data_IF_179176499691
#
_entry.id   IF_179176499691
#
_cell.length_a   1.000
_cell.length_b   1.000
_cell.length_c   1.000
_cell.angle_alpha   90.00
_cell.angle_beta   90.00
_cell.angle_gamma   90.00
#
_symmetry.space_group_name_H-M   'P 1'
#
loop_
_entity.id
_entity.type
_entity.pdbx_description
1 polymer ?
#
# COMPACT_ATOMS: atom_id res chain seq x y z
N UNK A 1 -13.59 10.22 10.47
CA UNK A 1 -11.96 10.37 10.93
C UNK A 1 -11.59 11.44 10.92
N UNK A 2 -12.21 12.58 9.90
CA UNK A 2 -11.59 13.89 9.79
C UNK A 2 -11.80 14.91 11.35
N UNK A 3 -12.84 14.51 11.37
CA UNK A 3 -13.17 15.27 12.89
C UNK A 3 -12.20 14.61 13.86
N UNK A 4 -12.14 13.26 14.34
CA UNK A 4 -11.23 12.52 14.91
C UNK A 4 -9.47 13.34 14.65
N UNK A 5 -8.80 13.20 13.54
CA UNK A 5 -7.59 14.20 13.55
C UNK A 5 -7.61 16.12 13.26
N UNK A 6 -8.39 16.31 13.09
CA UNK A 6 -8.93 17.66 13.54
C UNK A 6 -9.09 18.06 15.67
N UNK A 7 -9.19 16.97 16.31
CA UNK A 7 -9.24 17.00 17.71
C UNK A 7 -7.96 17.12 18.24
N UNK A 8 -7.58 15.92 17.54
CA UNK A 8 -6.04 15.29 17.79
C UNK A 8 -5.28 16.26 17.38
N UNK A 9 -5.40 17.19 16.55
CA UNK A 9 -4.28 17.93 15.82
C UNK A 9 -4.53 18.79 16.34
N UNK A 10 -4.69 19.59 17.21
CA UNK A 10 -4.90 21.02 17.79
C UNK A 10 -3.82 21.47 18.83
N UNK A 11 -2.79 19.96 19.22
CA UNK A 11 -1.39 20.42 19.74
C UNK A 11 -0.26 20.08 18.59
N UNK A 12 -0.55 19.88 17.42
CA UNK A 12 0.17 19.17 16.53
C UNK A 12 -0.15 17.98 15.98
N UNK A 13 0.38 17.56 14.71
CA UNK A 13 0.28 16.03 14.37
C UNK A 13 1.68 15.84 13.57
N UNK A 14 2.53 14.87 14.40
CA UNK A 14 3.69 14.34 13.91
C UNK A 14 3.37 13.43 12.85
N UNK A 15 3.21 12.17 12.77
CA UNK A 15 2.91 11.08 12.08
C UNK A 15 1.19 11.40 12.39
N UNK A 16 0.91 10.68 10.36
CA UNK A 16 -0.19 9.75 10.26
C UNK A 16 -0.34 8.32 9.09
N UNK A 17 -0.59 7.69 10.11
CA UNK A 17 -0.21 6.41 8.95
C UNK A 17 -1.81 5.70 8.63
N UNK A 18 -1.74 5.73 7.05
CA UNK A 18 -3.46 5.10 6.55
C UNK A 18 -2.86 3.58 6.11
N UNK A 19 -3.65 2.53 7.07
CA UNK A 19 -3.01 1.83 7.52
C UNK A 19 -4.16 0.72 7.03
N UNK A 20 -5.66 1.36 7.01
CA UNK A 20 -6.47 0.68 7.13
C UNK A 20 -7.04 -0.05 5.49
N UNK A 21 -6.93 -1.33 5.17
CA UNK A 21 -7.28 -1.75 3.30
C UNK A 21 -8.26 -3.13 3.72
N UNK A 22 -8.99 -3.55 2.29
CA UNK A 22 -9.63 -4.52 1.69
C UNK A 22 -8.52 -5.49 1.08
N UNK A 23 -8.67 -6.58 1.07
CA UNK A 23 -8.34 -7.21 -0.79
C UNK A 23 -10.13 -7.89 -0.97
N UNK A 24 -10.13 -8.66 -2.58
CA UNK A 24 -11.22 -9.01 -3.01
C UNK A 24 -11.24 -10.36 -1.93
N UNK A 25 -12.83 -10.61 -1.55
CA UNK A 25 -13.16 -11.71 -0.57
C UNK A 25 -13.54 -13.22 -1.45
N UNK A 26 -13.67 -13.08 -3.05
CA UNK A 26 -13.92 -13.63 -3.75
C UNK A 26 -12.67 -13.95 -4.93
N UNK A 27 -11.70 -15.28 -5.25
CA UNK A 27 -11.47 -14.97 -6.45
C UNK A 27 -12.31 -16.06 -7.71
N UNK A 28 -12.98 -14.77 -8.37
CA UNK A 28 -13.78 -14.95 -9.41
C UNK A 28 -13.35 -14.96 -10.58
N UNK A 29 -13.46 -15.97 -11.97
CA UNK A 29 -12.99 -15.66 -13.12
C UNK A 29 -12.91 -14.43 -13.65
N UNK A 30 -14.29 -13.62 -12.85
CA UNK A 30 -15.00 -12.71 -13.71
C UNK A 30 -14.68 -11.59 -12.66
N UNK A 31 -14.49 -9.93 -12.79
CA UNK A 31 -14.28 -9.60 -11.75
C UNK A 31 -16.03 -9.00 -11.05
N UNK A 32 -15.51 -8.97 -9.59
CA UNK A 32 -16.79 -8.67 -9.40
C UNK A 32 -16.74 -7.46 -8.87
N UNK A 33 -17.31 -6.02 -9.95
CA UNK A 33 -17.20 -4.70 -9.99
C UNK A 33 -18.49 -4.28 -8.16
N UNK A 34 -18.83 -5.02 -7.85
CA UNK A 34 -19.58 -3.89 -6.08
C UNK A 34 -18.27 -4.33 -5.40
N UNK A 35 -17.59 -5.57 -5.20
CA UNK A 35 -16.27 -5.65 -4.23
C UNK A 35 -15.71 -4.65 -4.83
N UNK A 36 -15.16 -4.90 -5.79
CA UNK A 36 -14.04 -3.80 -6.41
C UNK A 36 -14.28 -2.51 -6.65
N UNK A 37 -15.33 -2.08 -6.33
CA UNK A 37 -15.54 -0.38 -5.83
C UNK A 37 -15.49 -0.57 -4.44
N UNK A 38 -15.44 -1.31 -3.54
CA UNK A 38 -15.21 -1.11 -2.15
C UNK A 38 -13.44 -1.26 -1.57
N UNK A 39 -13.26 -2.16 -2.57
CA UNK A 39 -11.89 -1.92 -2.84
C UNK A 39 -10.68 -1.05 -2.63
N UNK A 40 -11.79 -0.33 -4.10
CA UNK A 40 -10.99 1.42 -4.15
C UNK A 40 -11.36 2.58 -3.24
N UNK A 41 -12.82 2.55 -2.87
CA UNK A 41 -13.26 3.06 -2.08
C UNK A 41 -11.92 3.42 -0.49
N UNK A 42 -12.03 2.03 -0.06
CA UNK A 42 -11.26 1.72 1.14
C UNK A 42 -10.08 2.18 0.97
N UNK A 43 -9.61 1.42 0.22
CA UNK A 43 -7.60 1.64 -0.38
C UNK A 43 -7.61 2.70 -0.70
N UNK A 44 -7.85 3.30 -1.74
CA UNK A 44 -7.86 4.66 -2.12
C UNK A 44 -8.34 5.90 -1.23
N UNK A 45 -9.85 5.90 -1.51
CA UNK A 45 -10.38 7.01 -0.90
C UNK A 45 -10.22 7.33 0.38
N UNK A 46 -9.99 6.29 0.79
CA UNK A 46 -9.88 6.26 2.60
C UNK A 46 -8.66 6.68 2.45
N UNK A 47 -7.36 6.75 2.05
CA UNK A 47 -6.09 7.42 1.96
C UNK A 47 -6.16 8.71 1.60
N UNK A 48 -6.96 8.86 0.84
CA UNK A 48 -7.40 10.75 0.83
C UNK A 48 -8.17 11.49 1.80
N UNK A 49 -9.09 10.90 2.44
CA UNK A 49 -9.97 11.11 3.03
C UNK A 49 -9.04 11.02 4.38
N UNK A 50 -8.08 10.24 4.70
CA UNK A 50 -6.91 10.06 6.07
C UNK A 50 -5.95 11.46 6.45
N UNK A 51 -5.61 11.59 4.60
CA UNK A 51 -4.34 12.58 4.49
C UNK A 51 -4.85 14.00 4.25
N UNK A 52 -5.61 14.11 3.67
CA UNK A 52 -6.78 15.76 3.78
C UNK A 52 -6.50 16.49 4.76
N UNK A 53 -7.13 16.15 5.46
CA UNK A 53 -6.96 16.54 7.10
C UNK A 53 -5.39 16.75 7.88
N UNK A 54 -4.90 15.67 7.58
CA UNK A 54 -3.37 15.51 8.14
C UNK A 54 -2.53 16.47 7.51
N UNK A 55 -2.51 16.86 6.48
CA UNK A 55 -1.77 18.07 5.31
C UNK A 55 -2.04 19.26 5.48
N UNK A 56 -3.60 19.52 5.47
CA UNK A 56 -3.99 20.52 6.10
C UNK A 56 -3.31 21.44 7.30
N UNK A 57 -3.36 20.34 8.58
CA UNK A 57 -2.58 20.34 10.16
C UNK A 57 -1.35 20.86 9.59
N UNK A 58 -0.74 20.27 9.00
CA UNK A 58 0.79 19.57 8.81
C UNK A 58 1.33 20.85 7.73
N UNK A 59 0.82 21.48 7.19
CA UNK A 59 0.90 23.22 6.48
C UNK A 59 1.26 24.06 7.04
N UNK A 60 0.42 24.31 7.96
CA UNK A 60 0.25 25.13 8.76
C UNK A 60 1.64 25.19 10.24
N UNK A 61 1.71 24.48 10.52
CA UNK A 61 3.42 24.11 11.33
C UNK A 61 3.86 23.94 10.45
N UNK A 62 4.61 23.87 9.03
CA UNK A 62 5.62 23.44 8.39
C UNK A 62 6.43 22.30 9.04
N UNK A 63 5.79 21.22 9.28
CA UNK A 63 6.50 20.10 10.05
C UNK A 63 5.54 18.83 9.94
N UNK A 64 5.49 17.76 9.67
CA UNK A 64 4.81 16.32 9.87
C UNK A 64 5.40 15.37 9.05
N UNK A 65 4.81 13.98 9.54
CA UNK A 65 5.18 12.53 8.27
C UNK A 65 3.83 12.06 8.42
N UNK A 66 3.06 12.09 6.74
CA UNK A 66 2.29 10.80 6.28
C UNK A 66 2.96 9.82 6.03
N UNK A 67 2.18 8.91 6.33
CA UNK A 67 2.78 7.49 5.55
C UNK A 67 0.90 6.47 5.64
N UNK A 68 1.65 5.71 3.91
CA UNK A 68 0.16 4.80 3.74
C UNK A 68 0.47 3.78 3.57
N UNK A 69 -0.10 2.22 3.99
CA UNK A 69 0.63 1.25 3.50
C UNK A 69 0.04 0.66 2.44
N UNK A 70 0.39 0.61 1.41
CA UNK A 70 0.55 -0.34 0.00
C UNK A 70 0.67 -1.43 0.12
N UNK A 71 1.58 -2.35 -1.41
CA UNK A 71 1.66 -3.28 -1.19
C UNK A 71 2.58 -3.58 -2.31
N UNK A 72 3.75 -4.80 -2.11
CA UNK A 72 4.18 -5.15 -3.29
C UNK A 72 3.09 -5.48 -4.57
N UNK A 73 2.13 -6.01 -4.23
CA UNK A 73 1.28 -6.21 -5.47
C UNK A 73 0.64 -4.64 -6.23
N UNK A 74 1.38 -3.49 -6.07
CA UNK A 74 1.18 -2.27 -6.33
C UNK A 74 2.20 -2.04 -7.45
N UNK A 75 2.86 -3.02 -7.80
CA UNK A 75 3.96 -2.87 -8.59
C UNK A 75 3.78 -3.34 -10.12
N UNK A 76 2.78 -4.53 -10.36
CA UNK A 76 2.39 -5.63 -11.08
C UNK A 76 0.89 -5.80 -11.28
N UNK A 77 -0.07 -5.60 -12.25
CA UNK A 77 -1.08 -7.12 -12.64
C UNK A 77 -0.95 -8.21 -12.44
N UNK A 78 -1.96 -8.85 -11.02
CA UNK A 78 -1.77 -10.32 -10.74
C UNK A 78 -3.26 -10.58 -11.20
N UNK A 79 -3.74 -11.69 -12.22
CA UNK A 79 -4.91 -12.24 -11.97
C UNK A 79 -5.61 -12.50 -10.92
N UNK A 80 -6.95 -11.94 -10.83
CA UNK A 80 -7.88 -12.57 -9.80
C UNK A 80 -7.66 -11.39 -8.45
N UNK A 81 -7.01 -10.69 -8.53
CA UNK A 81 -6.46 -9.32 -8.01
C UNK A 81 -6.38 -8.25 -8.43
N UNK A 82 -7.10 -7.93 -9.17
CA UNK A 82 -7.00 -6.67 -10.50
C UNK A 82 -7.29 -5.73 -9.56
N UNK A 83 -8.26 -5.50 -8.53
CA UNK A 83 -8.92 -4.21 -8.17
C UNK A 83 -7.70 -3.53 -6.90
N UNK A 84 -7.73 -5.03 -6.31
CA UNK A 84 -6.75 -4.68 -5.48
C UNK A 84 -5.21 -4.63 -5.80
N UNK A 85 -4.47 -4.76 -6.99
CA UNK A 85 -3.08 -4.10 -7.52
C UNK A 85 -3.82 -2.87 -7.76
N UNK A 86 -4.81 -2.34 -8.39
CA UNK A 86 -4.98 -1.46 -9.11
C UNK A 86 -5.02 -0.02 -7.54
N UNK A 87 -6.14 -0.36 -6.72
CA UNK A 87 -5.81 0.17 -5.84
C UNK A 87 -4.47 0.52 -4.84
N UNK A 88 -3.63 -0.36 -5.06
CA UNK A 88 -1.92 0.05 -3.65
C UNK A 88 -1.34 0.65 -5.25
N UNK A 89 -1.50 -0.11 -6.35
CA UNK A 89 -0.58 1.20 -7.36
C UNK A 89 -1.12 2.51 -7.48
N UNK A 90 -2.50 3.02 -7.14
CA UNK A 90 -2.59 4.38 -7.07
C UNK A 90 -1.92 4.69 -5.68
N UNK A 91 -1.97 4.40 -4.42
CA UNK A 91 -1.66 4.75 -2.97
C UNK A 91 -0.13 4.57 -3.62
N UNK A 92 0.43 3.67 -3.86
CA UNK A 92 2.23 4.23 -4.23
C UNK A 92 3.01 5.28 -5.10
N UNK A 93 1.57 5.66 -6.22
CA UNK A 93 1.69 6.54 -6.84
C UNK A 93 1.70 8.35 -6.51
N UNK A 94 0.60 8.29 -5.33
CA UNK A 94 0.51 9.20 -4.45
C UNK A 94 1.30 9.37 -3.91
N UNK A 95 1.58 8.56 -3.26
CA UNK A 95 2.85 8.82 -2.17
C UNK A 95 4.50 9.34 -2.82
N UNK A 96 4.27 8.52 -3.80
CA UNK A 96 5.40 9.26 -4.66
C UNK A 96 5.11 10.98 -5.30
N UNK A 97 4.40 11.12 -5.20
CA UNK A 97 4.33 12.50 -5.49
C UNK A 97 4.12 13.14 -4.86
N UNK A 98 3.42 13.19 -3.81
CA UNK A 98 3.62 13.92 -2.32
C UNK A 98 4.44 13.94 -1.82
N UNK A 99 5.50 12.75 -1.87
CA UNK A 99 6.48 13.33 -1.67
C UNK A 99 7.46 14.08 -2.26
N UNK A 100 7.61 14.52 -3.32
CA UNK A 100 8.02 15.76 -4.01
C UNK A 100 7.52 17.14 -3.38
N UNK A 101 6.17 16.98 -4.11
CA UNK A 101 5.42 17.93 -3.56
C UNK A 101 5.52 18.88 -2.09
N UNK A 102 5.14 17.92 -0.89
CA UNK A 102 5.12 18.01 0.53
C UNK A 102 6.97 18.45 0.36
N UNK A 103 7.36 18.39 0.37
CA UNK A 103 9.13 18.58 0.79
C UNK A 103 9.18 19.74 0.81
N UNK A 104 8.97 20.33 0.19
CA UNK A 104 9.16 21.87 0.40
C UNK A 104 8.77 22.74 1.69
N UNK A 105 7.50 22.04 2.43
CA UNK A 105 7.06 22.43 3.59
C UNK A 105 7.14 21.41 4.41
N UNK A 106 8.20 20.62 4.91
CA UNK A 106 9.22 20.51 6.01
C UNK A 106 8.05 18.58 6.26
N UNK A 107 7.58 18.58 5.21
CA UNK A 107 6.37 17.06 5.18
C UNK A 107 6.76 16.20 4.57
N UNK A 108 7.44 14.79 5.43
CA UNK A 108 7.99 13.81 4.92
C UNK A 108 6.50 12.41 4.55
N UNK A 109 7.19 12.02 3.66
CA UNK A 109 5.93 11.01 3.05
C UNK A 109 6.46 9.39 2.54
N UNK A 110 5.98 8.34 3.56
CA UNK A 110 6.04 7.44 3.21
C UNK A 110 5.30 6.53 2.76
N UNK A 111 5.89 5.67 1.99
CA UNK A 111 4.96 4.51 0.88
C UNK A 111 5.48 3.01 1.72
N UNK A 112 4.78 2.26 2.39
CA UNK A 112 5.28 1.25 3.24
C UNK A 112 4.58 0.13 1.61
N UNK A 113 5.46 -0.58 1.25
CA UNK A 113 5.65 -1.77 0.65
C UNK A 113 5.57 -3.17 0.89
N UNK A 114 4.63 -4.04 1.94
CA UNK A 114 5.19 -5.48 2.45
C UNK A 114 4.62 -6.48 1.44
N UNK A 115 5.32 -7.40 1.67
CA UNK A 115 4.72 -8.46 0.67
C UNK A 115 3.55 -9.33 2.00
N UNK A 116 4.01 -10.65 1.76
CA UNK A 116 3.17 -11.63 2.57
C UNK A 116 3.48 -11.19 4.39
N UNK A 117 2.26 -10.80 4.89
CA UNK A 117 2.60 -10.60 6.20
C UNK A 117 0.92 -11.52 6.77
N UNK A 118 1.36 -12.17 7.86
CA UNK A 118 0.58 -13.17 8.28
C UNK A 118 -0.60 -11.91 8.98
N UNK A 119 -1.87 -12.35 8.68
CA UNK A 119 -2.80 -11.01 9.21
C UNK A 119 -3.90 -11.57 8.59
N UNK A 120 -5.41 -11.80 9.20
CA UNK A 120 -6.44 -11.91 9.09
C UNK A 120 -6.71 -11.57 7.19
N UNK A 121 -6.25 -10.73 6.88
CA UNK A 121 -6.18 -10.94 5.54
C UNK A 121 -5.76 -11.72 4.11
N UNK A 122 -4.32 -12.02 5.29
CA UNK A 122 -3.90 -13.30 4.58
C UNK A 122 -3.95 -14.31 4.79
N UNK A 123 -4.84 -14.51 5.89
CA UNK A 123 -5.36 -16.00 6.10
C UNK A 123 -6.18 -16.62 5.30
N UNK A 124 -7.19 -15.77 4.52
CA UNK A 124 -7.90 -16.00 3.85
C UNK A 124 -7.24 -16.74 2.55
N UNK A 125 -6.24 -16.54 2.18
CA UNK A 125 -5.46 -16.95 0.67
C UNK A 125 -5.45 -18.66 0.48
N UNK A 126 -5.56 -18.98 -0.16
CA UNK A 126 -5.28 -20.56 -0.59
C UNK A 126 -3.87 -20.79 -1.37
N UNK A 127 -3.24 -19.48 -1.68
CA UNK A 127 -2.33 -19.72 -2.90
C UNK A 127 -1.06 -19.54 -1.89
N UNK A 128 0.24 -19.78 -2.75
CA UNK A 128 1.59 -20.30 -2.13
C UNK A 128 1.80 -18.47 -1.67
N UNK A 129 2.31 -18.43 0.17
CA UNK A 129 3.20 -17.11 0.22
C UNK A 129 4.03 -16.84 0.86
N UNK A 130 4.73 -16.88 -0.59
CA UNK A 130 6.94 -16.85 -0.40
C UNK A 130 7.25 -15.54 0.40
N UNK A 131 8.02 -16.02 1.21
CA UNK A 131 8.63 -15.12 2.35
C UNK A 131 7.41 -14.85 3.65
N UNK A 132 6.63 -15.54 3.61
CA UNK A 132 5.15 -14.94 4.95
C UNK A 132 6.07 -14.80 6.13
N UNK A 133 5.88 -13.52 6.33
CA UNK A 133 6.35 -12.47 8.06
C UNK A 133 5.30 -12.81 8.55
N UNK A 134 5.58 -12.91 10.09
CA UNK A 134 5.02 -12.38 11.35
C UNK A 134 5.20 -11.07 11.31
N UNK A 135 3.60 -10.97 11.54
CA UNK A 135 3.00 -9.73 11.81
C UNK A 135 3.42 -7.85 12.59
N UNK A 136 4.29 -8.84 13.83
CA UNK A 136 5.01 -8.57 14.94
C UNK A 136 6.70 -8.22 14.40
N UNK A 137 7.12 -8.86 13.76
CA UNK A 137 8.12 -8.58 12.92
C UNK A 137 7.94 -7.91 11.34
N UNK A 138 6.70 -7.80 10.56
CA UNK A 138 6.56 -6.58 10.12
C UNK A 138 6.49 -5.22 10.64
N UNK A 139 5.86 -5.26 12.02
CA UNK A 139 5.11 -4.11 12.61
C UNK A 139 6.88 -3.28 12.76
N UNK A 140 7.76 -4.29 13.33
CA UNK A 140 8.51 -3.43 13.65
C UNK A 140 9.54 -2.59 12.90
N UNK A 141 9.54 -3.79 11.75
CA UNK A 141 10.15 -3.28 10.24
C UNK A 141 9.08 -1.88 10.23
N UNK A 142 8.32 -1.82 9.73
CA UNK A 142 7.16 -0.38 9.03
C UNK A 142 8.28 0.32 10.34
N UNK A 143 7.74 0.36 11.93
CA UNK A 143 8.26 1.47 12.79
C UNK A 143 9.47 2.09 12.29
N UNK A 144 10.82 1.24 12.04
CA UNK A 144 12.03 1.80 12.06
C UNK A 144 12.02 2.20 10.52
N UNK A 145 10.79 2.35 9.35
CA UNK A 145 10.72 2.53 8.20
C UNK A 145 10.23 4.14 8.51
N UNK A 146 9.33 4.37 9.33
CA UNK A 146 8.73 5.57 9.60
C UNK A 146 9.80 6.45 10.51
N UNK A 147 10.62 6.04 11.51
CA UNK A 147 11.33 7.02 12.11
C UNK A 147 12.31 7.40 11.46
N UNK A 148 12.70 6.56 10.16
CA UNK A 148 14.07 7.03 9.66
C UNK A 148 13.43 7.73 8.06
N UNK A 149 12.29 7.95 8.09
CA UNK A 149 11.29 9.09 7.16
C UNK A 149 11.88 8.26 5.55
N UNK A 150 11.84 6.80 5.35
CA UNK A 150 12.20 6.45 4.60
C UNK A 150 11.00 6.65 2.94
N UNK A 151 11.31 7.27 1.79
CA UNK A 151 10.29 7.56 0.98
C UNK A 151 9.41 6.33 0.46
N UNK A 152 9.89 4.96 -0.05
CA UNK A 152 9.75 3.94 -0.09
C UNK A 152 10.32 2.88 0.51
N UNK A 153 9.49 2.09 1.30
CA UNK A 153 9.64 0.79 1.98
C UNK A 153 9.13 -0.50 1.40
N UNK A 154 9.62 -1.36 0.28
CA UNK A 154 9.32 -2.56 -0.23
C UNK A 154 10.18 -3.54 1.45
N UNK A 155 9.55 -4.72 1.66
CA UNK A 155 10.06 -5.75 2.38
C UNK A 155 9.42 -6.65 2.24
N UNK A 156 9.89 -7.59 2.79
CA UNK A 156 10.74 -8.64 2.52
C UNK A 156 11.51 -8.26 1.53
N UNK A 157 13.24 -8.02 1.91
CA UNK A 157 13.92 -7.76 0.79
C UNK A 157 14.27 -8.91 -1.01
N UNK A 158 13.91 -10.03 -0.10
CA UNK A 158 13.30 -11.08 -1.28
C UNK A 158 12.64 -10.79 -2.44
N UNK A 159 11.39 -10.65 -1.82
CA UNK A 159 10.38 -9.76 -2.83
C UNK A 159 10.66 -8.44 -3.10
N UNK A 160 10.97 -7.33 -2.52
CA UNK A 160 12.20 -6.28 -3.04
C UNK A 160 12.68 -6.60 -4.47
N UNK A 161 13.82 -7.85 -4.58
CA UNK A 161 14.55 -8.43 -5.65
C UNK A 161 13.58 -8.64 -6.21
N UNK A 162 12.64 -9.28 -6.01
CA UNK A 162 11.71 -9.89 -7.51
C UNK A 162 10.52 -9.06 -8.22
N UNK A 163 10.34 -8.14 -7.44
CA UNK A 163 9.08 -7.00 -7.99
C UNK A 163 10.50 -6.13 -8.91
N UNK A 164 11.58 -6.00 -8.33
CA UNK A 164 12.38 -4.74 -9.21
C UNK A 164 12.80 -5.47 -10.58
N UNK A 165 13.07 -6.89 -10.16
CA UNK A 165 13.10 -7.83 -11.45
C UNK A 165 12.07 -7.81 -12.90
N UNK A 166 10.45 -8.09 -12.07
CA UNK A 166 9.52 -8.33 -12.77
C UNK A 166 9.53 -7.14 -13.32
N UNK A 167 9.38 -5.90 -12.69
CA UNK A 167 9.73 -4.37 -13.25
C UNK A 167 10.17 -4.08 -14.87
N UNK A 168 11.78 -4.63 -14.60
CA UNK A 168 12.46 -4.58 -15.59
C UNK A 168 12.53 -5.25 -16.70
N UNK A 169 11.47 -6.51 -16.56
CA UNK A 169 11.13 -7.55 -17.80
C UNK A 169 10.31 -6.56 -19.02
N UNK A 170 9.95 -6.73 -20.06
CA UNK A 170 9.40 -6.00 -20.90
C UNK A 170 8.05 -6.35 -21.46
N UNK A 171 6.98 -5.81 -20.76
CA UNK A 171 5.88 -5.71 -20.58
C UNK A 171 4.76 -7.00 -21.72
N UNK A 172 5.33 -7.26 -22.87
CA UNK A 172 4.84 -8.38 -23.78
C UNK A 172 5.61 -9.93 -22.93
N UNK A 173 6.46 -9.82 -22.47
CA UNK A 173 7.02 -10.97 -22.04
C UNK A 173 6.32 -11.11 -20.11
N UNK A 174 5.89 -10.25 -19.47
CA UNK A 174 5.47 -10.29 -18.39
C UNK A 174 4.25 -10.42 -18.91
N UNK A 175 3.27 -10.47 -19.96
CA UNK A 175 1.95 -10.86 -20.10
C UNK A 175 1.77 -12.41 -19.98
N UNK A 176 2.79 -13.37 -20.87
CA UNK A 176 3.19 -14.33 -21.02
C UNK A 176 3.64 -15.13 -19.67
N UNK A 177 4.35 -14.65 -18.93
CA UNK A 177 4.59 -15.02 -17.49
C UNK A 177 3.10 -15.23 -16.51
N UNK A 178 2.72 -13.80 -16.73
CA UNK A 178 1.49 -13.56 -15.56
C UNK A 178 0.24 -14.76 -16.14
N UNK A 179 0.03 -15.45 -17.36
CA UNK A 179 -0.54 -16.59 -18.18
C UNK A 179 -0.42 -17.65 -17.35
N UNK A 180 0.67 -18.05 -16.80
CA UNK A 180 1.25 -19.13 -16.07
C UNK A 180 0.37 -19.86 -15.13
N UNK A 181 -0.38 -21.07 -15.12
CA UNK A 181 -1.04 -21.80 -14.38
C UNK A 181 -0.72 -21.01 -12.80
N UNK A 182 0.56 -21.18 -12.31
CA UNK A 182 1.12 -21.03 -10.71
C UNK A 182 1.10 -19.95 -10.39
N UNK A 183 0.92 -18.63 -11.38
CA UNK A 183 1.00 -17.44 -11.34
C UNK A 183 -0.90 -16.97 -10.75
N UNK A 184 -1.72 -17.48 -11.21
CA UNK A 184 -2.87 -17.64 -11.28
C UNK A 184 -3.67 -17.09 -9.96
N UNK A 185 -4.22 -16.27 -9.49
CA UNK A 185 -4.75 -16.11 -7.60
C UNK A 185 -6.43 -16.82 -7.89
N UNK A 186 -6.63 -17.17 -8.70
CA UNK A 186 -8.58 -18.04 -9.04
C UNK A 186 -8.19 -19.37 -8.75
N UNK A 187 -7.29 -19.74 -8.60
CA UNK A 187 -7.25 -21.32 -8.57
C UNK A 187 -6.18 -21.74 -6.81
#
# INVERSE_FOLDING_TARGET
LALAINDFGKEGLDLVLANAGISVDAKTDIPDFNNGRKVIEINVLGVLNTFEPAIDIMLKNKSGHIAAVSSVAGFVGLPGASFYCASKAAVTTLCESYSADLKKYGIAVTCICPGFIRTPLTDKNSHGMPFLMNSDVGARKIKRALENKLKLFIFPWQTKMLITFLNKIPRFLYRIIIELPFLNYTK
#
